data_IF_316315911923
#
_entry.id   IF_316315911923
#
_cell.length_a   1.000
_cell.length_b   1.000
_cell.length_c   1.000
_cell.angle_alpha   90.00
_cell.angle_beta   90.00
_cell.angle_gamma   90.00
#
_symmetry.space_group_name_H-M   'P 1'
#
loop_
_entity.id
_entity.type
_entity.pdbx_description
1 polymer ?
#
# COMPACT_ATOMS: atom_id res chain seq x y z
N UNK A 1 -4.46 -0.45 -11.17
CA UNK A 1 -4.56 -2.12 -10.45
C UNK A 1 -3.72 -2.72 -11.26
N UNK A 2 -3.59 -2.81 -12.69
CA UNK A 2 -3.05 -4.36 -13.46
C UNK A 2 -1.99 -4.67 -13.55
N UNK A 3 -1.04 -4.04 -12.88
CA UNK A 3 0.24 -4.18 -12.77
C UNK A 3 1.15 -5.32 -11.33
N UNK A 4 0.28 -5.01 -10.45
CA UNK A 4 0.16 -5.96 -9.39
C UNK A 4 0.15 -7.65 -9.51
N UNK A 5 -0.84 -7.49 -10.55
CA UNK A 5 -1.51 -9.01 -10.71
C UNK A 5 -0.98 -9.54 -12.15
N UNK A 6 0.15 -9.13 -12.69
CA UNK A 6 1.13 -9.53 -14.11
C UNK A 6 1.34 -11.22 -13.73
N UNK A 7 0.97 -11.91 -15.00
CA UNK A 7 1.31 -13.09 -14.51
C UNK A 7 2.88 -13.45 -14.75
N UNK A 8 3.59 -12.80 -15.65
CA UNK A 8 4.56 -13.03 -15.49
C UNK A 8 4.99 -12.14 -14.32
N UNK A 9 5.96 -12.90 -13.58
CA UNK A 9 6.53 -12.22 -11.86
C UNK A 9 7.44 -11.37 -12.09
N UNK A 10 8.40 -11.32 -13.06
CA UNK A 10 9.39 -10.39 -13.55
C UNK A 10 8.70 -9.16 -14.49
N UNK A 11 7.21 -9.19 -14.66
CA UNK A 11 6.87 -8.10 -15.07
C UNK A 11 5.73 -6.93 -14.40
N UNK A 12 5.83 -8.10 -13.03
CA UNK A 12 4.85 -7.61 -11.64
C UNK A 12 5.01 -6.41 -10.93
N UNK A 13 4.45 -5.51 -10.68
CA UNK A 13 5.14 -4.13 -10.05
C UNK A 13 5.00 -4.76 -8.52
N UNK A 14 6.48 -4.20 -8.18
CA UNK A 14 7.63 -4.49 -7.00
C UNK A 14 8.41 -5.21 -6.42
N UNK A 15 8.74 -6.10 -8.12
CA UNK A 15 9.63 -7.32 -8.32
C UNK A 15 11.10 -6.42 -8.82
N UNK A 16 10.92 -5.54 -9.02
CA UNK A 16 12.21 -4.63 -9.20
C UNK A 16 12.15 -3.21 -8.77
N UNK A 17 12.88 -3.09 -7.53
CA UNK A 17 12.72 -1.93 -7.09
C UNK A 17 12.04 -1.79 -5.60
N UNK A 18 11.67 -3.55 -5.33
CA UNK A 18 10.81 -3.88 -4.29
C UNK A 18 9.97 -2.98 -3.65
N UNK A 19 9.59 -3.23 -2.55
CA UNK A 19 8.02 -2.41 -1.94
C UNK A 19 8.11 -0.57 -2.31
N UNK A 20 8.97 -0.09 -2.45
CA UNK A 20 8.83 1.32 -2.81
C UNK A 20 8.62 1.86 -4.34
N UNK A 21 8.46 0.96 -5.26
CA UNK A 21 8.01 1.15 -6.41
C UNK A 21 6.27 0.93 -5.74
N UNK A 22 5.59 0.28 -5.47
CA UNK A 22 4.82 -0.06 -4.93
C UNK A 22 3.79 1.69 -4.13
N UNK A 23 4.69 1.76 -3.36
CA UNK A 23 4.50 3.11 -2.50
C UNK A 23 4.40 4.33 -3.47
N UNK A 24 4.91 4.31 -4.22
CA UNK A 24 5.21 5.49 -5.04
C UNK A 24 4.47 5.56 -6.53
N UNK A 25 3.59 4.64 -6.40
CA UNK A 25 2.55 4.15 -7.53
C UNK A 25 1.66 5.43 -7.03
N UNK A 26 0.59 5.83 -8.22
CA UNK A 26 -0.28 6.84 -8.01
C UNK A 26 -1.98 6.55 -7.56
N UNK A 27 -1.74 5.46 -7.47
CA UNK A 27 -2.95 4.69 -6.50
C UNK A 27 -3.06 4.86 -4.30
N UNK A 28 -1.62 4.68 -4.49
CA UNK A 28 -1.17 5.89 -3.49
C UNK A 28 -0.42 6.75 -2.62
N UNK A 29 -0.47 8.04 -3.77
CA UNK A 29 -0.89 9.64 -3.59
C UNK A 29 -1.28 9.89 -2.93
N UNK A 30 -0.99 10.49 -1.91
CA UNK A 30 -1.46 11.46 -0.80
C UNK A 30 -0.80 10.13 0.72
N UNK A 31 -0.80 8.97 0.66
CA UNK A 31 -0.33 8.43 1.90
C UNK A 31 1.12 8.88 2.66
N UNK A 32 0.84 9.06 3.94
CA UNK A 32 2.08 9.46 4.93
C UNK A 32 2.57 7.97 5.22
N UNK A 33 3.24 7.39 4.54
CA UNK A 33 4.29 5.84 4.75
C UNK A 33 4.42 6.11 6.17
N UNK A 34 4.95 7.10 6.66
CA UNK A 34 5.72 7.51 8.16
C UNK A 34 4.74 7.37 9.29
N UNK A 35 3.97 7.83 8.91
CA UNK A 35 2.38 8.68 9.72
C UNK A 35 1.73 7.10 9.90
N UNK A 36 1.59 6.37 8.68
CA UNK A 36 0.30 5.35 8.97
C UNK A 36 1.32 3.73 9.46
N UNK A 37 2.90 3.65 8.99
CA UNK A 37 3.94 2.84 9.78
C UNK A 37 3.88 3.33 11.68
N UNK A 38 3.69 4.51 12.13
CA UNK A 38 3.60 4.56 13.53
C UNK A 38 2.04 4.69 13.71
N UNK A 39 1.30 4.40 13.42
CA UNK A 39 -0.21 4.09 13.78
C UNK A 39 -0.76 5.51 13.90
N UNK A 40 -0.60 6.70 13.29
CA UNK A 40 -1.03 8.08 13.71
C UNK A 40 -1.82 8.51 12.54
N UNK A 41 -2.19 7.84 11.40
CA UNK A 41 -3.68 7.80 10.38
C UNK A 41 -4.56 6.93 11.03
N UNK A 42 -5.46 7.92 11.37
CA UNK A 42 -6.83 7.71 11.80
C UNK A 42 -7.56 6.51 10.66
N UNK A 43 -8.17 5.24 11.57
CA UNK A 43 -8.36 3.90 10.31
C UNK A 43 -9.97 4.56 9.91
N UNK A 44 -10.30 4.64 8.53
CA UNK A 44 -11.28 5.09 8.43
C UNK A 44 -12.80 4.38 8.86
N UNK A 45 -12.27 2.78 9.39
CA UNK A 45 -13.55 1.96 10.32
C UNK A 45 -13.23 1.49 11.26
N UNK A 46 -13.75 2.16 12.20
CA UNK A 46 -13.69 1.85 14.37
C UNK A 46 -14.22 0.84 14.26
N UNK A 47 -14.30 -0.35 14.52
CA UNK A 47 -14.84 -1.59 14.60
C UNK A 47 -15.52 -1.68 15.73
N UNK A 48 -16.58 -1.79 16.11
CA UNK A 48 -17.43 -1.76 17.32
C UNK A 48 -16.85 -2.96 18.10
N UNK A 49 -16.02 -2.79 19.35
CA UNK A 49 -15.90 -4.23 20.40
C UNK A 49 -16.60 -4.05 21.09
N UNK A 50 -17.57 -5.05 21.27
CA UNK A 50 -18.70 -5.51 22.32
C UNK A 50 -17.20 -6.22 23.58
N UNK A 51 -17.40 -5.29 24.65
CA UNK A 51 -16.52 -5.91 26.03
C UNK A 51 -16.84 -7.37 26.28
#
# INVERSE_FOLDING_TARGET
MNKLLKKDPAKRLGTRGSADKIRQHRFFKGIDWKALLEKRVDPPEKPEVAE
#
